data_IF_795634188372
#
_entry.id   IF_795634188372
#
_cell.length_a   1.000
_cell.length_b   1.000
_cell.length_c   1.000
_cell.angle_alpha   90.00
_cell.angle_beta   90.00
_cell.angle_gamma   90.00
#
_symmetry.space_group_name_H-M   'P 1'
#
loop_
_entity.id
_entity.type
_entity.pdbx_description
1 polymer ?
#
# COMPACT_ATOMS: atom_id res chain seq x y z
N UNK A 1 -48.33 28.06 -27.70
CA UNK A 1 -47.59 26.67 -27.46
C UNK A 1 -46.27 26.68 -27.38
N UNK A 2 -45.34 26.83 -26.39
CA UNK A 2 -44.06 26.53 -26.58
C UNK A 2 -43.67 25.32 -26.61
N UNK A 3 -43.77 24.69 -27.52
CA UNK A 3 -43.21 23.11 -27.28
C UNK A 3 -42.24 23.09 -26.57
N UNK A 4 -41.78 22.63 -25.26
CA UNK A 4 -40.30 22.62 -24.66
C UNK A 4 -39.64 21.28 -25.45
N UNK A 5 -38.70 22.62 -25.65
CA UNK A 5 -37.34 21.79 -26.50
C UNK A 5 -36.95 20.70 -25.55
N UNK A 6 -36.52 19.42 -26.03
CA UNK A 6 -35.95 18.14 -25.55
C UNK A 6 -34.54 18.74 -25.47
N UNK A 7 -34.05 19.12 -24.14
CA UNK A 7 -32.48 19.23 -23.98
C UNK A 7 -31.62 18.06 -24.76
N UNK A 8 -30.67 18.04 -25.27
CA UNK A 8 -29.88 17.06 -26.01
C UNK A 8 -29.19 15.98 -25.32
N UNK A 9 -29.43 14.81 -25.71
CA UNK A 9 -28.66 14.05 -24.82
C UNK A 9 -26.94 14.17 -24.28
N UNK A 10 -26.75 13.86 -23.46
CA UNK A 10 -25.01 14.17 -22.84
C UNK A 10 -24.04 13.33 -23.42
N UNK A 11 -23.23 14.46 -23.88
CA UNK A 11 -22.15 13.27 -24.74
C UNK A 11 -22.18 11.94 -23.81
N UNK A 12 -21.03 10.65 -24.11
CA UNK A 12 -20.74 9.68 -23.59
C UNK A 12 -19.48 10.05 -22.91
N UNK A 13 -18.63 10.65 -24.12
CA UNK A 13 -17.88 11.17 -24.16
C UNK A 13 -17.37 12.16 -22.57
N UNK A 14 -18.31 13.11 -22.41
CA UNK A 14 -18.15 13.57 -21.69
C UNK A 14 -18.77 12.35 -19.82
N UNK A 15 -19.12 12.11 -20.12
CA UNK A 15 -19.91 10.58 -18.59
C UNK A 15 -18.67 10.19 -18.66
N UNK A 16 -17.56 9.65 -19.30
CA UNK A 16 -16.65 8.97 -19.32
C UNK A 16 -15.33 9.70 -18.75
N UNK A 17 -15.07 10.90 -18.58
CA UNK A 17 -14.34 11.52 -18.32
C UNK A 17 -14.42 12.22 -16.36
N UNK A 18 -15.92 12.21 -16.61
CA UNK A 18 -16.37 12.49 -15.37
C UNK A 18 -16.21 11.11 -14.29
N UNK A 19 -16.95 9.96 -15.34
CA UNK A 19 -16.36 8.70 -13.77
C UNK A 19 -15.14 9.13 -13.74
N UNK A 20 -14.25 9.07 -14.49
CA UNK A 20 -12.41 8.36 -14.49
C UNK A 20 -11.76 9.51 -13.19
N UNK A 21 -13.11 10.90 -13.67
CA UNK A 21 -12.16 12.13 -12.52
C UNK A 21 -13.11 11.58 -11.22
N UNK A 22 -14.26 10.74 -10.84
CA UNK A 22 -14.67 10.32 -9.72
C UNK A 22 -13.28 9.24 -9.32
N UNK A 23 -13.12 8.47 -9.67
CA UNK A 23 -12.53 7.64 -9.88
C UNK A 23 -11.21 7.78 -9.17
N UNK A 24 -10.72 8.68 -9.90
CA UNK A 24 -9.47 9.57 -9.50
C UNK A 24 -9.74 10.64 -8.19
N UNK A 25 -10.55 10.74 -7.77
CA UNK A 25 -11.16 11.61 -6.27
C UNK A 25 -11.00 10.45 -5.07
N UNK A 26 -11.78 9.42 -5.67
CA UNK A 26 -11.90 8.07 -4.62
C UNK A 26 -10.48 7.54 -4.33
N UNK A 27 -9.79 7.30 -5.43
CA UNK A 27 -8.45 6.76 -5.12
C UNK A 27 -7.35 7.75 -4.17
N UNK A 28 -7.03 9.20 -4.28
CA UNK A 28 -7.20 10.26 -3.72
C UNK A 28 -7.23 9.92 -2.28
N UNK A 29 -8.33 9.79 -1.93
CA UNK A 29 -9.07 9.53 -1.10
C UNK A 29 -8.64 8.56 0.36
N UNK A 30 -8.43 7.06 -0.74
CA UNK A 30 -7.59 5.99 -0.50
C UNK A 30 -5.93 5.93 0.09
N UNK A 31 -5.46 6.65 -1.13
CA UNK A 31 -3.89 7.58 -0.93
C UNK A 31 -3.98 8.23 0.52
N UNK A 32 -4.80 9.09 0.99
CA UNK A 32 -4.84 9.23 1.90
C UNK A 32 -5.18 8.25 3.64
N UNK A 33 -5.89 8.05 3.32
CA UNK A 33 -5.80 6.91 4.76
C UNK A 33 -4.49 5.53 4.17
N UNK A 34 -4.32 5.82 3.11
CA UNK A 34 -2.69 4.22 3.17
C UNK A 34 -1.92 5.42 3.92
N UNK A 35 -1.70 6.03 3.20
CA UNK A 35 -0.28 6.53 3.84
C UNK A 35 -0.14 7.47 5.37
N UNK A 36 -1.49 7.91 6.04
CA UNK A 36 -1.79 7.56 6.83
C UNK A 36 -1.38 6.33 8.14
N UNK A 37 -1.81 5.43 7.80
CA UNK A 37 -1.99 4.37 7.78
C UNK A 37 -0.41 3.73 7.94
N UNK A 38 -0.04 3.96 7.27
CA UNK A 38 1.41 3.48 6.67
C UNK A 38 2.69 4.46 7.86
N UNK A 39 2.23 5.73 7.43
CA UNK A 39 3.11 6.61 8.46
C UNK A 39 3.30 5.75 10.07
N UNK A 40 2.35 5.66 10.63
CA UNK A 40 2.14 4.81 11.88
C UNK A 40 3.20 3.91 11.83
N UNK A 41 3.42 3.15 11.17
CA UNK A 41 5.15 2.42 11.35
C UNK A 41 6.22 3.51 11.70
N UNK A 42 6.27 4.50 11.89
CA UNK A 42 7.73 5.12 12.72
C UNK A 42 7.59 6.34 12.37
N UNK A 43 6.65 7.48 12.28
CA UNK A 43 6.28 8.51 12.39
C UNK A 43 6.10 9.25 13.99
N UNK A 44 5.84 8.33 14.85
CA UNK A 44 5.98 8.68 15.91
C UNK A 44 7.20 8.07 16.99
N UNK A 45 8.62 8.53 16.93
CA UNK A 45 9.66 8.28 17.44
C UNK A 45 9.56 7.63 19.37
N UNK A 46 9.38 6.55 19.56
CA UNK A 46 9.16 5.82 20.68
C UNK A 46 7.94 4.94 20.76
N UNK A 47 7.35 5.59 19.67
CA UNK A 47 6.00 4.31 19.29
C UNK A 47 6.55 3.04 18.65
N UNK A 48 6.16 2.08 18.94
CA UNK A 48 6.83 0.64 18.78
C UNK A 48 5.91 0.11 17.79
N UNK A 49 5.14 0.92 16.29
CA UNK A 49 4.70 0.57 15.34
C UNK A 49 3.01 0.15 16.13
N UNK A 50 2.62 0.28 17.18
CA UNK A 50 1.66 -0.39 17.76
C UNK A 50 0.16 0.51 17.06
N UNK A 51 0.34 1.83 16.84
CA UNK A 51 -0.59 2.53 15.76
C UNK A 51 -0.61 1.64 14.55
N UNK A 52 0.08 1.45 13.74
CA UNK A 52 0.30 0.70 12.85
C UNK A 52 -0.28 -0.63 12.80
N UNK A 53 -0.08 -1.66 13.47
CA UNK A 53 -0.65 -2.74 14.24
C UNK A 53 -2.03 -2.46 14.51
N UNK A 54 -2.51 -1.53 15.03
CA UNK A 54 -3.95 -2.06 15.52
C UNK A 54 -4.58 -1.11 13.94
N UNK A 55 -4.36 -0.08 13.22
CA UNK A 55 -5.27 0.19 12.51
C UNK A 55 -4.90 -0.94 11.15
N UNK A 56 -3.89 -1.58 11.04
CA UNK A 56 -3.54 -2.69 10.15
C UNK A 56 -4.98 -4.12 10.65
N UNK A 57 -4.82 -4.27 11.32
CA UNK A 57 -6.14 -5.08 12.25
C UNK A 57 -6.90 -5.01 11.84
N UNK A 58 -7.55 -3.55 12.14
CA UNK A 58 -8.96 -3.40 11.66
C UNK A 58 -9.28 -3.79 10.32
N UNK A 59 -8.51 -2.79 9.37
CA UNK A 59 -8.85 -2.98 8.00
C UNK A 59 -8.89 -4.41 8.04
N UNK A 60 -8.14 -5.11 8.22
CA UNK A 60 -7.66 -7.01 7.69
C UNK A 60 -8.91 -7.41 8.44
N UNK A 61 -9.37 -7.08 9.60
CA UNK A 61 -11.10 -7.76 10.04
C UNK A 61 -12.37 -6.72 9.82
N UNK A 62 -12.16 -6.14 8.60
CA UNK A 62 -13.76 -5.53 8.11
C UNK A 62 -14.61 -6.71 7.48
N UNK A 63 -15.75 -7.04 7.77
CA UNK A 63 -16.65 -7.57 7.38
C UNK A 63 -16.45 -7.83 5.48
N UNK A 64 -16.89 -8.56 5.06
CA UNK A 64 -16.64 -8.52 3.34
C UNK A 64 -15.38 -8.12 2.85
N UNK A 65 -14.49 -8.48 3.40
CA UNK A 65 -13.27 -7.24 3.36
C UNK A 65 -12.68 -7.47 1.59
N UNK A 66 -12.98 -8.92 1.12
CA UNK A 66 -12.51 -9.11 -0.53
C UNK A 66 -13.56 -8.61 -1.02
N UNK A 67 -15.12 -8.30 -0.77
CA UNK A 67 -15.89 -7.39 -1.48
C UNK A 67 -15.08 -6.02 -1.56
N UNK A 68 -15.13 -5.45 -0.28
CA UNK A 68 -14.25 -4.16 -0.15
C UNK A 68 -13.50 -3.93 -0.97
N UNK A 69 -11.95 -4.48 -0.75
CA UNK A 69 -11.31 -4.81 -1.99
C UNK A 69 -11.41 -4.48 -3.40
N UNK A 70 -12.35 -5.45 -3.98
CA UNK A 70 -12.54 -5.26 -5.25
C UNK A 70 -13.79 -4.11 -5.38
N UNK A 71 -14.47 -4.14 -4.79
CA UNK A 71 -15.54 -2.81 -5.28
C UNK A 71 -14.85 -1.55 -4.76
N UNK A 72 -14.63 -1.59 -3.68
CA UNK A 72 -13.23 0.07 -3.33
C UNK A 72 -12.25 0.22 -4.25
N UNK A 73 -11.16 -0.91 -4.41
CA UNK A 73 -10.13 -0.39 -4.82
C UNK A 73 -9.87 -1.18 -6.18
N UNK A 74 -9.95 -2.46 -6.29
CA UNK A 74 -9.78 -3.07 -7.56
C UNK A 74 -10.75 -2.24 -8.74
N UNK A 75 -12.32 -2.00 -8.68
CA UNK A 75 -12.51 -1.28 -9.56
C UNK A 75 -12.21 -0.11 -10.10
N UNK A 76 -12.20 1.09 -9.03
CA UNK A 76 -11.79 2.51 -9.44
C UNK A 76 -10.66 2.37 -9.57
N UNK A 77 -9.43 1.18 -9.36
CA UNK A 77 -7.91 1.46 -10.00
C UNK A 77 -8.43 1.25 -11.40
N UNK A 78 -9.03 0.05 -11.51
CA UNK A 78 -8.99 -0.30 -13.09
C UNK A 78 -9.68 0.50 -14.20
N UNK A 79 -10.82 1.07 -13.57
CA UNK A 79 -11.56 1.86 -14.29
C UNK A 79 -10.95 3.30 -14.66
N UNK A 80 -10.39 3.82 -13.65
CA UNK A 80 -8.99 4.84 -13.51
C UNK A 80 -8.00 4.77 -14.64
N UNK A 81 -7.16 3.58 -14.18
CA UNK A 81 -6.03 3.44 -15.00
C UNK A 81 -6.77 3.00 -16.73
N UNK A 82 -7.30 2.06 -16.97
CA UNK A 82 -7.85 1.79 -18.27
C UNK A 82 -7.94 3.17 -19.30
N UNK A 83 -9.10 4.05 -18.55
CA UNK A 83 -9.18 5.40 -19.20
C UNK A 83 -8.25 6.63 -19.58
N UNK A 84 -7.50 6.57 -18.26
CA UNK A 84 -5.80 7.31 -17.71
C UNK A 84 -4.87 6.62 -19.07
N UNK A 85 -4.96 5.45 -19.41
CA UNK A 85 -4.11 5.26 -20.83
C UNK A 85 -4.57 6.01 -21.90
N UNK A 86 -5.97 6.24 -22.22
CA UNK A 86 -6.66 6.30 -23.25
C UNK A 86 -6.15 8.15 -23.14
N UNK A 87 -6.35 8.41 -21.96
CA UNK A 87 -5.86 10.34 -22.05
C UNK A 87 -4.09 10.51 -21.63
N UNK A 88 -3.83 9.25 -21.65
CA UNK A 88 -2.13 10.24 -21.86
C UNK A 88 -1.73 9.48 -22.67
N UNK A 89 -2.19 9.03 -23.93
CA UNK A 89 -1.66 8.71 -25.44
C UNK A 89 -2.52 9.63 -26.50
N UNK A 90 -3.35 10.28 -25.99
CA UNK A 90 -3.85 11.40 -26.74
C UNK A 90 -3.44 12.45 -26.54
N UNK A 91 -2.75 12.87 -25.53
CA UNK A 91 -2.01 13.63 -24.85
C UNK A 91 -0.98 14.40 -25.50
N UNK A 92 -0.89 15.84 -25.73
CA UNK A 92 -0.10 16.90 -26.02
C UNK A 92 0.84 17.66 -25.51
N UNK A 93 1.91 17.48 -24.63
CA UNK A 93 2.74 18.30 -24.15
C UNK A 93 3.12 19.47 -24.79
N UNK A 94 2.87 20.87 -24.22
CA UNK A 94 3.49 22.08 -24.92
C UNK A 94 4.26 23.31 -23.61
N UNK A 95 4.66 21.96 -22.86
CA UNK A 95 5.55 23.05 -21.78
C UNK A 95 6.58 23.06 -21.54
N UNK A 96 7.27 22.47 -22.95
CA UNK A 96 8.84 22.67 -23.37
C UNK A 96 9.25 23.77 -24.28
N UNK A 97 10.52 23.99 -24.48
CA UNK A 97 11.05 24.64 -25.77
C UNK A 97 10.56 24.40 -27.30
N UNK A 98 10.09 25.28 -28.05
CA UNK A 98 9.80 25.38 -29.32
C UNK A 98 10.88 25.97 -30.26
N UNK A 99 10.77 25.56 -31.34
CA UNK A 99 11.63 26.43 -32.50
C UNK A 99 10.47 27.22 -33.48
N UNK A 100 9.37 27.03 -33.23
CA UNK A 100 8.27 27.91 -33.56
C UNK A 100 7.20 26.64 -34.67
N UNK A 101 7.61 25.58 -34.53
CA UNK A 101 7.12 24.63 -35.06
C UNK A 101 5.64 24.51 -34.45
N UNK A 102 5.21 24.47 -33.49
CA UNK A 102 4.73 24.11 -32.33
C UNK A 102 4.62 25.17 -31.08
N UNK A 103 3.24 25.04 -31.15
CA UNK A 103 2.67 26.54 -29.75
C UNK A 103 3.51 26.02 -28.15
N UNK A 104 3.96 26.63 -27.90
CA UNK A 104 4.57 26.28 -26.73
C UNK A 104 3.77 27.48 -25.41
N UNK A 105 3.59 27.07 -24.02
CA UNK A 105 2.84 27.40 -22.91
C UNK A 105 3.93 26.96 -21.64
N UNK A 106 4.95 27.43 -22.13
CA UNK A 106 6.57 27.28 -20.69
C UNK A 106 6.17 27.79 -20.03
N UNK A 107 5.71 29.12 -20.07
CA UNK A 107 6.12 30.58 -19.19
C UNK A 107 4.76 30.12 -17.98
N UNK A 108 3.65 28.87 -18.40
CA UNK A 108 2.81 28.72 -17.29
C UNK A 108 2.75 27.66 -16.43
N UNK A 109 3.09 27.35 -15.43
CA UNK A 109 2.89 26.18 -14.38
C UNK A 109 1.91 25.30 -14.89
N UNK A 110 0.52 25.15 -15.22
CA UNK A 110 -0.23 24.50 -15.91
C UNK A 110 0.19 23.68 -16.96
N UNK A 111 0.87 24.34 -17.62
CA UNK A 111 1.17 23.28 -18.84
C UNK A 111 2.20 22.59 -18.05
N UNK A 112 2.94 22.52 -17.56
CA UNK A 112 4.13 21.49 -16.79
C UNK A 112 3.39 20.46 -15.55
N UNK A 113 2.03 21.17 -14.50
CA UNK A 113 1.36 20.49 -14.11
C UNK A 113 0.61 19.41 -15.21
N UNK A 114 0.42 19.67 -15.86
CA UNK A 114 -0.30 18.94 -17.21
C UNK A 114 0.63 17.97 -17.42
N UNK A 115 2.12 17.91 -17.92
CA UNK A 115 2.93 17.23 -18.68
C UNK A 115 3.05 16.21 -17.60
N UNK A 116 3.51 17.04 -16.28
CA UNK A 116 3.88 15.89 -14.62
C UNK A 116 2.75 14.73 -14.65
N UNK A 117 1.63 15.09 -14.80
CA UNK A 117 0.39 14.12 -14.71
C UNK A 117 0.78 12.74 -15.15
N UNK A 118 1.17 13.17 -16.07
CA UNK A 118 1.41 12.66 -17.46
C UNK A 118 2.14 11.60 -17.05
N UNK A 119 3.55 12.05 -16.47
CA UNK A 119 4.94 11.23 -16.42
C UNK A 119 4.54 10.65 -14.85
N UNK A 120 3.74 10.63 -14.26
CA UNK A 120 3.59 10.83 -12.77
C UNK A 120 2.46 9.40 -13.05
N UNK A 121 2.33 9.26 -13.99
CA UNK A 121 0.89 8.59 -14.24
C UNK A 121 1.38 7.31 -14.75
N UNK A 122 2.33 6.93 -15.52
CA UNK A 122 3.42 5.65 -16.14
C UNK A 122 4.46 5.73 -15.04
N UNK A 123 4.50 6.16 -14.05
CA UNK A 123 5.51 5.65 -12.43
C UNK A 123 4.50 5.09 -11.96
N UNK A 124 3.05 5.43 -11.57
CA UNK A 124 1.94 4.73 -10.81
C UNK A 124 1.97 3.40 -11.53
N UNK A 125 1.75 3.06 -12.65
CA UNK A 125 1.39 2.59 -13.61
C UNK A 125 2.19 1.43 -13.51
N UNK A 126 3.34 1.40 -13.82
CA UNK A 126 4.18 0.32 -13.43
C UNK A 126 4.57 0.08 -12.05
N UNK A 127 4.76 1.03 -10.76
CA UNK A 127 4.73 1.43 -9.27
C UNK A 127 3.18 0.84 -8.68
N UNK A 128 1.99 0.91 -8.69
CA UNK A 128 1.23 0.48 -8.30
C UNK A 128 0.96 -1.34 -8.60
N UNK A 129 0.92 -1.59 -9.81
CA UNK A 129 1.64 -3.11 -10.12
C UNK A 129 2.61 -3.75 -9.32
N UNK A 130 3.66 -3.34 -9.45
CA UNK A 130 4.78 -3.56 -8.80
C UNK A 130 4.19 -3.95 -6.93
N UNK A 131 4.38 -2.59 -6.84
CA UNK A 131 3.67 -2.27 -5.33
C UNK A 131 2.70 -3.72 -4.79
N UNK A 132 1.72 -3.97 -5.34
CA UNK A 132 0.29 -4.35 -4.85
C UNK A 132 1.05 -5.98 -5.07
N UNK A 133 1.52 -6.52 -6.50
CA UNK A 133 2.21 -7.53 -6.55
C UNK A 133 3.30 -8.38 -5.59
N UNK A 134 4.13 -7.54 -4.82
CA UNK A 134 4.73 -8.03 -4.36
C UNK A 134 4.21 -7.70 -2.78
N UNK A 135 3.48 -6.90 -2.33
CA UNK A 135 2.81 -7.06 -0.48
C UNK A 135 2.19 -7.75 -0.69
N UNK A 136 1.29 -7.97 -1.73
CA UNK A 136 -0.59 -8.32 -1.66
C UNK A 136 -0.48 -10.29 -1.83
N UNK A 137 0.48 -10.32 -2.51
CA UNK A 137 1.35 -12.02 -3.21
C UNK A 137 2.52 -12.41 -2.56
N UNK A 138 3.74 -12.09 -3.07
CA UNK A 138 4.46 -12.37 -2.78
C UNK A 138 5.42 -11.90 -1.17
N UNK A 139 4.77 -10.95 -0.66
CA UNK A 139 5.60 -11.16 0.84
C UNK A 139 3.99 -11.48 1.33
N UNK A 140 2.80 -11.86 0.77
CA UNK A 140 1.87 -12.13 1.88
C UNK A 140 1.84 -12.92 3.25
N UNK A 141 1.62 -12.73 4.42
CA UNK A 141 1.85 -13.73 5.18
C UNK A 141 1.29 -14.92 5.24
N UNK A 142 2.02 -16.02 5.35
CA UNK A 142 1.43 -17.58 5.79
C UNK A 142 0.21 -17.29 6.68
N UNK A 143 -0.94 -17.76 6.87
CA UNK A 143 -1.51 -17.92 7.95
C UNK A 143 -1.91 -19.81 8.77
N UNK A 144 -1.32 -20.08 9.98
CA UNK A 144 -1.93 -21.26 10.60
C UNK A 144 -3.12 -21.35 11.55
N UNK A 145 -3.95 -21.97 11.76
CA UNK A 145 -4.71 -21.46 13.16
C UNK A 145 -4.93 -22.63 13.58
N UNK A 146 -4.80 -22.03 15.28
CA UNK A 146 -5.15 -23.16 16.30
C UNK A 146 -6.26 -22.52 16.98
N UNK A 147 -7.32 -23.29 16.86
CA UNK A 147 -8.63 -22.81 17.71
C UNK A 147 -9.35 -21.48 16.94
N UNK A 148 -9.19 -19.91 17.95
CA UNK A 148 -9.71 -19.34 17.81
C UNK A 148 -8.30 -18.65 17.76
N UNK A 149 -7.28 -18.59 17.32
CA UNK A 149 -6.15 -17.94 17.24
C UNK A 149 -5.42 -18.31 15.73
N UNK A 150 -4.85 -17.37 15.33
CA UNK A 150 -3.99 -17.29 14.27
C UNK A 150 -2.33 -17.14 14.04
N UNK A 151 -2.05 -17.64 13.84
CA UNK A 151 -0.75 -17.62 13.58
C UNK A 151 0.12 -17.26 11.99
N UNK A 152 1.22 -15.61 12.20
CA UNK A 152 1.08 -15.54 10.91
C UNK A 152 3.07 -15.60 10.45
N UNK A 153 3.20 -16.21 9.26
CA UNK A 153 4.52 -16.07 9.46
C UNK A 153 5.01 -15.43 8.00
N UNK A 154 5.96 -15.03 8.51
CA UNK A 154 6.72 -14.27 7.80
C UNK A 154 8.33 -14.00 7.61
N UNK A 155 9.20 -14.19 6.27
CA UNK A 155 10.47 -14.44 5.86
C UNK A 155 11.16 -13.05 6.12
N UNK A 156 11.83 -13.09 7.20
CA UNK A 156 12.32 -11.25 7.54
C UNK A 156 13.88 -11.67 7.10
N UNK A 157 15.05 -10.64 6.94
CA UNK A 157 16.23 -10.10 7.45
C UNK A 157 17.17 -10.29 9.10
N UNK A 158 17.97 -11.04 9.25
CA UNK A 158 18.30 -10.87 10.19
C UNK A 158 19.01 -9.38 10.53
N UNK A 159 18.90 -8.68 11.17
CA UNK A 159 19.68 -7.50 11.86
C UNK A 159 19.47 -7.42 13.48
N UNK A 160 20.36 -6.31 13.70
CA UNK A 160 20.08 -5.81 15.10
C UNK A 160 18.87 -5.12 15.59
N UNK A 161 18.18 -5.22 14.86
CA UNK A 161 16.95 -4.35 14.94
C UNK A 161 15.98 -5.30 15.20
N UNK A 162 15.67 -6.62 14.84
CA UNK A 162 14.93 -7.59 14.72
C UNK A 162 14.64 -8.19 15.83
N UNK A 163 15.86 -8.47 16.64
CA UNK A 163 15.33 -9.20 17.89
C UNK A 163 14.33 -8.12 19.46
N UNK A 164 15.44 -6.52 18.76
CA UNK A 164 14.36 -5.91 19.60
C UNK A 164 12.89 -5.69 19.46
N UNK A 165 12.59 -5.97 18.31
CA UNK A 165 11.40 -5.41 17.78
C UNK A 165 10.25 -7.05 18.01
N UNK A 166 11.03 -8.36 17.98
CA UNK A 166 10.85 -9.68 18.32
C UNK A 166 10.50 -9.44 19.76
N UNK A 167 11.43 -9.26 20.61
CA UNK A 167 11.22 -9.23 22.12
C UNK A 167 9.86 -8.48 22.71
N UNK A 168 10.01 -7.22 22.06
CA UNK A 168 9.19 -6.29 22.24
C UNK A 168 7.58 -6.67 21.70
N UNK A 169 7.33 -7.08 20.72
CA UNK A 169 6.21 -7.39 19.72
C UNK A 169 5.67 -9.00 20.29
N UNK A 170 6.59 -9.97 21.08
CA UNK A 170 6.27 -11.32 21.12
C UNK A 170 5.92 -11.98 19.89
N UNK A 171 7.04 -11.88 19.29
CA UNK A 171 7.24 -12.65 17.83
C UNK A 171 8.45 -13.76 17.76
N UNK A 172 7.60 -15.10 17.67
CA UNK A 172 9.00 -15.94 17.63
C UNK A 172 9.87 -16.17 16.27
N UNK A 173 10.91 -16.44 16.34
CA UNK A 173 11.92 -16.24 15.35
C UNK A 173 12.67 -17.74 15.23
N UNK A 174 12.24 -18.37 14.10
CA UNK A 174 13.09 -19.65 13.51
C UNK A 174 13.82 -19.28 12.51
N UNK A 175 15.13 -20.18 13.28
CA UNK A 175 16.58 -20.09 11.91
C UNK A 175 15.93 -21.65 11.37
N UNK A 176 17.20 -21.70 10.43
CA UNK A 176 16.84 -23.14 9.72
C UNK A 176 17.25 -24.28 10.71
N UNK A 177 18.46 -24.00 11.18
CA UNK A 177 18.57 -25.13 12.48
C UNK A 177 17.37 -25.40 13.67
N UNK A 178 16.34 -24.31 14.17
CA UNK A 178 15.49 -24.46 14.71
C UNK A 178 14.66 -25.02 14.23
N UNK A 179 14.20 -24.79 12.59
CA UNK A 179 12.97 -25.28 12.33
C UNK A 179 13.38 -27.14 11.78
N UNK A 180 14.45 -27.44 11.40
CA UNK A 180 15.32 -28.78 11.51
C UNK A 180 14.91 -29.16 13.02
N UNK A 181 15.43 -28.80 13.84
CA UNK A 181 14.64 -29.60 15.30
C UNK A 181 13.42 -29.47 15.55
N UNK A 182 12.87 -28.85 15.18
CA UNK A 182 11.41 -28.61 15.29
C UNK A 182 10.73 -29.73 14.29
N UNK A 183 11.06 -30.40 13.17
CA UNK A 183 10.80 -31.40 12.09
C UNK A 183 11.26 -32.70 12.99
N UNK A 184 13.00 -33.11 13.54
CA UNK A 184 13.20 -33.34 14.15
C UNK A 184 12.18 -34.36 15.83
N UNK A 185 11.97 -33.40 16.30
CA UNK A 185 10.98 -33.89 17.34
C UNK A 185 9.53 -33.84 16.86
N UNK A 186 8.81 -33.56 15.99
CA UNK A 186 7.56 -34.07 15.58
C UNK A 186 8.18 -35.56 14.92
N UNK A 187 9.19 -35.91 14.31
CA UNK A 187 9.30 -37.30 13.81
C UNK A 187 9.36 -38.37 15.04
N UNK A 188 10.20 -37.66 15.75
CA UNK A 188 10.71 -38.34 17.04
C UNK A 188 9.82 -38.72 18.33
N UNK A 189 8.58 -37.77 18.68
CA UNK A 189 7.64 -37.74 19.54
C UNK A 189 6.07 -37.80 18.72
N UNK A 190 5.67 -38.72 17.77
CA UNK A 190 4.17 -38.69 17.89
C UNK A 190 3.03 -38.05 19.03
N UNK A 191 2.80 -36.65 19.20
CA UNK A 191 1.75 -35.99 20.00
C UNK A 191 1.18 -37.18 21.50
N UNK A 192 2.38 -37.69 22.36
CA UNK A 192 2.39 -37.81 23.28
C UNK A 192 1.48 -36.78 24.54
N UNK A 193 0.17 -36.07 23.92
CA UNK A 193 -0.21 -34.71 24.89
C UNK A 193 -0.65 -35.87 26.12
N UNK A 194 -0.62 -34.82 27.63
CA UNK A 194 -0.83 -35.03 28.92
C UNK A 194 -2.84 -35.41 28.42
N UNK A 195 -2.96 -35.55 27.75
CA UNK A 195 -4.48 -35.83 27.31
C UNK A 195 -5.10 -37.03 26.54
N UNK A 196 -5.62 -38.12 27.31
CA UNK A 196 -5.71 -39.25 27.21
C UNK A 196 -7.21 -38.92 25.97
N UNK A 197 -7.34 -38.45 25.85
CA UNK A 197 -8.22 -38.29 24.49
C UNK A 197 -7.40 -38.01 23.37
N UNK A 198 -7.89 -39.25 22.21
CA UNK A 198 -7.31 -39.51 21.14
C UNK A 198 -7.87 -38.45 19.80
N UNK A 199 -9.18 -37.53 19.97
CA UNK A 199 -9.24 -36.25 18.93
C UNK A 199 -8.80 -35.35 19.46
N UNK A 200 -7.91 -34.75 20.38
CA UNK A 200 -7.55 -33.62 20.75
C UNK A 200 -6.24 -34.28 20.60
N UNK A 201 -5.42 -35.20 20.86
CA UNK A 201 -4.47 -35.89 19.82
C UNK A 201 -3.68 -35.69 18.41
N UNK A 202 -5.06 -36.43 17.82
CA UNK A 202 -5.22 -35.65 16.63
C UNK A 202 -5.04 -34.46 16.02
N UNK A 203 -5.74 -33.86 16.73
CA UNK A 203 -5.76 -32.31 16.65
C UNK A 203 -4.56 -31.42 16.70
N UNK A 204 -3.71 -31.78 17.91
CA UNK A 204 -2.30 -31.03 18.23
C UNK A 204 -1.34 -31.65 17.17
N UNK A 205 -1.65 -33.34 16.80
CA UNK A 205 -0.75 -33.44 15.32
C UNK A 205 -0.48 -32.78 14.25
N UNK A 206 -1.82 -33.10 13.81
CA UNK A 206 -2.26 -32.11 12.45
C UNK A 206 -1.73 -30.49 12.78
N UNK A 207 -2.57 -29.31 13.71
CA UNK A 207 -1.73 -28.15 13.79
C UNK A 207 -0.44 -28.11 14.07
N UNK A 208 0.27 -29.53 14.39
CA UNK A 208 2.03 -29.23 14.57
C UNK A 208 2.52 -29.22 13.00
N UNK A 209 1.84 -30.14 12.50
CA UNK A 209 1.99 -31.04 10.77
C UNK A 209 1.56 -29.38 10.23
N UNK A 210 0.87 -28.30 10.28
CA UNK A 210 0.66 -27.39 9.71
C UNK A 210 1.64 -26.62 9.77
N UNK A 211 1.55 -26.19 11.38
CA UNK A 211 3.01 -25.56 11.82
C UNK A 211 4.44 -25.61 11.19
N UNK A 212 4.39 -26.83 11.09
CA UNK A 212 5.82 -26.80 10.58
C UNK A 212 5.93 -26.70 9.03
N UNK A 213 4.63 -27.02 8.41
CA UNK A 213 4.78 -26.78 7.24
C UNK A 213 4.27 -25.50 6.44
N UNK A 214 3.85 -24.34 7.38
CA UNK A 214 3.96 -23.48 7.27
C UNK A 214 5.72 -22.54 7.62
N UNK A 215 6.45 -23.15 8.33
CA UNK A 215 7.75 -22.96 8.56
C UNK A 215 8.70 -23.53 6.97
N UNK A 216 8.18 -24.28 6.62
CA UNK A 216 9.44 -24.72 5.41
C UNK A 216 8.38 -24.22 3.97
N UNK A 217 7.58 -23.48 4.21
CA UNK A 217 6.26 -23.26 2.93
C UNK A 217 7.67 -21.91 1.68
N UNK A 218 8.55 -21.63 3.15
CA UNK A 218 9.17 -20.11 2.26
C UNK A 218 10.64 -20.79 2.60
N UNK A 219 11.59 -21.11 1.69
CA UNK A 219 13.30 -21.15 2.29
C UNK A 219 13.73 -20.10 2.51
N UNK A 220 14.54 -20.45 3.62
CA UNK A 220 15.32 -19.19 4.15
C UNK A 220 17.00 -19.12 3.38
N UNK A 221 17.39 -17.89 3.73
CA UNK A 221 18.89 -17.88 3.30
C UNK A 221 19.14 -18.15 4.73
N UNK A 222 20.95 -18.16 4.82
CA UNK A 222 21.85 -18.25 6.00
C UNK A 222 21.34 -16.57 6.99
N UNK A 223 21.14 -15.67 6.00
CA UNK A 223 20.55 -14.26 6.77
C UNK A 223 19.53 -13.85 7.01
N UNK A 224 18.58 -14.93 7.18
CA UNK A 224 17.04 -14.73 7.18
C UNK A 224 16.74 -15.69 8.26
N UNK A 225 15.67 -15.39 8.80
CA UNK A 225 14.62 -15.93 9.79
C UNK A 225 13.21 -15.80 9.54
N UNK A 226 12.08 -17.02 10.01
CA UNK A 226 10.78 -16.90 9.86
C UNK A 226 10.65 -16.06 11.38
N UNK A 227 9.59 -15.23 11.24
CA UNK A 227 9.17 -14.32 12.13
C UNK A 227 7.59 -15.13 12.10
N UNK A 228 7.14 -15.45 13.49
CA UNK A 228 5.95 -15.82 13.68
C UNK A 228 5.16 -14.89 14.70
N UNK A 229 4.18 -14.51 14.08
CA UNK A 229 3.34 -13.17 15.17
C UNK A 229 1.94 -13.56 14.95
N UNK A 230 1.46 -13.07 16.46
CA UNK A 230 -0.17 -13.49 16.69
C UNK A 230 -1.40 -12.75 15.65
N UNK A 231 -0.53 -11.91 15.45
CA UNK A 231 -1.72 -11.02 14.06
C UNK A 231 -1.12 -10.69 13.00
N UNK A 232 -2.11 -10.17 11.95
CA UNK A 232 -1.91 -10.11 10.94
C UNK A 232 -0.78 -8.62 10.68
N UNK A 233 -1.44 -7.65 11.31
CA UNK A 233 -1.12 -6.25 11.32
C UNK A 233 0.64 -6.22 12.41
N UNK A 234 1.24 -7.07 12.78
CA UNK A 234 2.40 -7.69 13.27
C UNK A 234 3.45 -8.13 12.06
N UNK A 235 2.78 -9.31 11.58
CA UNK A 235 3.16 -9.50 10.68
C UNK A 235 3.50 -8.71 9.42
N UNK A 236 2.36 -7.65 9.49
CA UNK A 236 2.74 -6.79 8.23
C UNK A 236 4.30 -5.54 8.23
N UNK A 237 3.90 -5.21 10.35
CA UNK A 237 4.56 -4.45 9.99
C UNK A 237 6.42 -4.90 10.10
N UNK A 238 6.46 -6.23 9.97
CA UNK A 238 7.90 -6.98 10.02
C UNK A 238 7.94 -6.95 8.67
N UNK A 239 7.26 -7.46 7.59
CA UNK A 239 7.42 -7.22 6.05
C UNK A 239 7.69 -5.85 5.91
N UNK A 240 7.11 -4.33 6.01
CA UNK A 240 7.30 -3.08 5.87
C UNK A 240 8.70 -3.19 6.11
N UNK A 241 9.24 -3.23 7.25
CA UNK A 241 10.49 -2.89 8.21
C UNK A 241 11.16 -3.65 7.03
N UNK A 242 11.02 -5.13 6.61
CA UNK A 242 12.50 -5.62 6.17
C UNK A 242 12.13 -5.25 4.64
N UNK A 243 11.46 -4.76 4.19
CA UNK A 243 10.78 -4.05 2.69
C UNK A 243 12.08 -2.80 2.56
N UNK A 244 11.88 -2.05 3.67
CA UNK A 244 12.55 -0.95 3.43
C UNK A 244 14.11 -1.04 4.55
N UNK A 245 14.90 -2.23 4.58
CA UNK A 245 16.31 -2.85 4.86
C UNK A 245 17.31 -1.74 3.83
N UNK A 246 16.48 -1.70 2.51
CA UNK A 246 17.94 -1.71 1.73
C UNK A 246 17.78 -0.06 1.24
N UNK A 247 18.48 0.55 0.86
CA UNK A 247 18.40 1.72 0.42
C UNK A 247 17.88 2.13 -0.79
N UNK A 248 17.91 1.39 -1.89
CA UNK A 248 17.43 0.97 -3.12
C UNK A 248 15.97 1.07 -3.52
N UNK A 249 15.41 0.24 -2.45
CA UNK A 249 14.34 0.44 -2.07
C UNK A 249 13.56 1.21 -1.41
N UNK A 250 14.51 2.33 -1.03
CA UNK A 250 14.00 3.36 0.20
C UNK A 250 13.85 4.40 -0.97
N UNK A 251 14.53 4.51 -2.02
CA UNK A 251 14.75 5.01 -3.41
C UNK A 251 13.75 5.25 -4.62
N UNK A 252 13.65 3.79 -4.70
CA UNK A 252 12.77 3.22 -5.56
C UNK A 252 10.95 4.10 -5.01
N UNK A 253 10.56 3.83 -3.70
CA UNK A 253 9.41 3.98 -3.03
C UNK A 253 9.44 5.56 -3.02
N UNK A 254 10.31 6.41 -3.14
CA UNK A 254 10.61 7.55 -2.22
C UNK A 254 9.88 8.35 -3.96
N UNK A 255 10.48 8.03 -4.94
CA UNK A 255 9.88 8.34 -6.42
C UNK A 255 8.29 8.15 -6.89
N UNK A 256 8.00 6.63 -6.08
CA UNK A 256 6.71 6.18 -6.62
C UNK A 256 5.81 6.73 -5.41
N UNK A 257 6.00 7.47 -4.16
CA UNK A 257 5.26 7.98 -3.40
C UNK A 257 5.61 9.49 -4.07
N UNK A 258 6.16 10.30 -3.94
CA UNK A 258 6.00 11.36 -4.88
C UNK A 258 5.58 11.66 -5.89
N UNK A 259 5.54 10.46 -6.78
CA UNK A 259 4.75 10.67 -8.24
C UNK A 259 3.63 10.47 -7.80
N UNK A 260 3.04 9.39 -6.72
CA UNK A 260 1.82 9.29 -5.98
C UNK A 260 0.80 10.55 -5.42
N UNK A 261 1.44 11.46 -4.77
CA UNK A 261 0.93 12.61 -3.84
C UNK A 261 0.78 13.74 -5.02
N UNK A 262 1.84 13.76 -6.04
CA UNK A 262 1.95 15.07 -7.04
C UNK A 262 0.38 14.35 -7.70
N UNK A 263 0.54 13.27 -8.36
CA UNK A 263 -0.70 12.57 -9.22
C UNK A 263 -1.89 13.04 -8.47
N UNK A 264 -2.13 12.66 -7.62
CA UNK A 264 -3.67 12.53 -6.91
C UNK A 264 -3.59 14.06 -6.61
N UNK A 265 -3.12 14.82 -6.25
CA UNK A 265 -3.46 16.21 -5.36
C UNK A 265 -3.81 17.52 -6.56
N UNK A 266 -2.58 17.22 -7.59
CA UNK A 266 -2.69 17.59 -9.26
C UNK A 266 -4.35 17.59 -9.67
N UNK A 267 -4.39 16.19 -9.79
CA UNK A 267 -5.72 15.40 -9.75
C UNK A 267 -7.18 16.13 -8.96
N UNK A 268 -6.85 16.45 -8.28
CA UNK A 268 -7.97 17.36 -6.83
C UNK A 268 -8.45 18.92 -7.27
N UNK A 269 -6.82 19.13 -7.59
CA UNK A 269 -7.02 20.70 -8.31
C UNK A 269 -7.65 20.58 -9.56
N UNK A 270 -7.66 19.49 -10.42
CA UNK A 270 -8.38 20.04 -11.87
C UNK A 270 -9.89 19.15 -11.32
N UNK A 271 -10.16 18.24 -10.53
CA UNK A 271 -11.43 17.30 -10.02
C UNK A 271 -12.40 19.11 -9.68
N UNK A 272 -11.45 20.06 -8.78
CA UNK A 272 -12.06 21.28 -8.14
C UNK A 272 -12.68 22.19 -9.37
N UNK A 273 -11.91 22.47 -10.24
CA UNK A 273 -12.27 23.32 -11.35
C UNK A 273 -13.58 22.61 -12.30
N UNK A 274 -12.64 21.71 -12.66
CA UNK A 274 -13.79 20.88 -13.72
C UNK A 274 -15.11 20.50 -13.23
N UNK A 275 -15.45 20.22 -11.86
CA UNK A 275 -16.91 19.91 -11.70
C UNK A 275 -17.39 21.06 -11.35
N UNK A 276 -16.89 22.32 -10.96
CA UNK A 276 -17.60 23.63 -10.97
C UNK A 276 -17.10 23.83 -8.80
N UNK A 277 -16.61 23.63 -8.28
CA UNK A 277 -16.35 23.61 -6.84
C UNK A 277 -15.69 25.15 -6.99
N UNK A 278 -15.07 24.89 -7.71
CA UNK A 278 -14.27 26.59 -7.75
C UNK A 278 -14.00 27.27 -8.61
N UNK A 279 -15.13 28.52 -9.39
CA UNK A 279 -15.00 28.97 -10.87
C UNK A 279 -14.09 30.03 -10.85
N UNK A 280 -14.31 30.65 -9.85
CA UNK A 280 -13.49 32.19 -10.12
C UNK A 280 -12.10 32.18 -9.34
N UNK A 281 -11.51 33.00 -10.55
CA UNK A 281 -10.37 32.69 -10.24
C UNK A 281 -9.26 32.92 -9.63
N UNK A 282 -9.81 34.14 -8.45
CA UNK A 282 -9.15 34.16 -7.15
C UNK A 282 -9.66 32.88 -6.12
N UNK A 283 -10.23 32.15 -6.47
CA UNK A 283 -10.58 31.38 -5.52
C UNK A 283 -9.58 29.67 -5.96
N UNK A 284 -9.54 29.78 -7.45
CA UNK A 284 -8.47 28.56 -7.81
C UNK A 284 -7.17 29.11 -7.70
N UNK A 285 -6.56 30.21 -7.33
CA UNK A 285 -5.23 30.58 -6.60
C UNK A 285 -5.41 30.20 -5.74
N UNK A 286 -6.15 30.21 -4.63
CA UNK A 286 -6.43 29.71 -2.82
C UNK A 286 -6.25 28.23 -2.95
N UNK A 287 -7.35 27.55 -3.88
CA UNK A 287 -7.42 26.19 -3.83
C UNK A 287 -6.57 25.35 -4.19
N UNK A 288 -5.33 26.20 -5.35
CA UNK A 288 -3.79 25.48 -5.59
C UNK A 288 -3.16 25.08 -4.61
N UNK A 289 -2.93 26.75 -3.77
CA UNK A 289 -2.38 26.86 -2.49
C UNK A 289 -2.77 24.91 -1.21
N UNK A 290 -4.18 25.66 -1.49
CA UNK A 290 -4.12 24.38 -0.34
C UNK A 290 -3.91 23.02 -1.26
N UNK A 291 -4.16 22.74 -1.89
CA UNK A 291 -3.55 21.64 -2.69
C UNK A 291 -2.53 20.84 -2.16
N UNK A 292 -1.36 22.01 -2.73
CA UNK A 292 0.30 21.99 -2.44
C UNK A 292 0.20 21.84 -1.15
N UNK A 293 -0.23 22.53 -0.12
CA UNK A 293 0.14 21.94 1.16
C UNK A 293 -0.81 20.98 1.52
N UNK A 294 -1.65 20.25 1.17
CA UNK A 294 -1.75 18.76 1.55
C UNK A 294 -0.80 17.85 0.85
N UNK A 295 -0.31 18.33 -0.30
CA UNK A 295 0.42 17.17 -1.29
C UNK A 295 1.75 17.33 -0.05
N UNK A 296 2.50 18.84 0.36
CA UNK A 296 3.28 18.32 1.42
C UNK A 296 2.92 17.95 2.50
N UNK A 297 2.05 17.69 3.30
CA UNK A 297 1.74 16.67 4.45
C UNK A 297 1.48 15.53 4.26
N UNK A 298 1.50 15.17 2.86
CA UNK A 298 1.21 13.52 2.34
C UNK A 298 2.52 12.85 1.89
N UNK A 299 3.57 13.90 1.25
CA UNK A 299 4.42 13.65 0.56
C UNK A 299 5.54 13.48 2.10
N UNK A 300 5.12 13.95 3.11
CA UNK A 300 5.89 13.79 4.50
C UNK A 300 5.86 12.77 5.16
N UNK A 301 4.37 12.39 5.49
CA UNK A 301 3.58 11.32 5.73
C UNK A 301 4.06 9.89 5.50
N UNK A 302 3.97 9.75 3.63
CA UNK A 302 4.72 8.80 3.24
C UNK A 302 6.34 8.32 3.24
N UNK A 303 7.07 9.80 3.01
CA UNK A 303 8.46 9.89 3.15
C UNK A 303 8.78 9.25 4.70
N UNK A 304 7.96 9.44 5.72
CA UNK A 304 8.34 9.33 6.87
C UNK A 304 7.95 8.07 7.38
N UNK A 305 7.12 7.36 6.21
CA UNK A 305 6.92 5.82 6.59
C UNK A 305 7.96 4.99 6.07
N UNK A 306 8.85 5.25 4.88
CA UNK A 306 10.12 5.03 4.38
C UNK A 306 10.92 4.79 5.40
N UNK A 307 11.58 6.23 5.57
CA UNK A 307 12.77 6.72 5.74
C UNK A 307 13.20 6.62 7.14
N UNK A 308 11.93 6.67 8.28
CA UNK A 308 11.40 6.14 9.48
C UNK A 308 11.82 5.16 9.67
N UNK A 309 11.20 4.37 8.84
CA UNK A 309 11.41 2.80 8.92
C UNK A 309 12.78 2.38 8.67
N UNK A 310 13.56 2.99 7.33
CA UNK A 310 14.69 2.84 7.87
C UNK A 310 16.24 3.07 8.66
N UNK A 311 15.67 4.75 9.45
CA UNK A 311 16.95 4.92 10.43
C UNK A 311 16.33 4.37 11.66
N UNK A 312 15.29 4.35 11.85
CA UNK A 312 14.59 3.85 13.25
C UNK A 312 14.87 2.46 13.24
N UNK A 313 14.87 2.02 11.83
CA UNK A 313 14.40 0.03 12.28
C UNK A 313 13.75 -0.48 13.05
N UNK A 314 12.38 0.37 13.52
CA UNK A 314 11.96 0.24 15.21
C UNK A 314 12.57 -0.27 15.96
N UNK A 315 14.06 -0.13 16.24
CA UNK A 315 14.64 -0.37 17.25
C UNK A 315 14.51 0.23 19.16
N UNK A 316 13.47 1.62 18.68
CA UNK A 316 13.44 1.98 20.18
C UNK A 316 12.13 1.55 20.52
#
# INVERSE_FOLDING_TARGET
MLTASKAPPLPRAFIWRRLHSLFGLWLAIFLFEHLLTNSQAALFIGDSGHGFIYYVNILKNLPYLPVIEIGLLGIPILMHGVWGIQYILKGKANSGSSDGSKPTTKEFGRSHAYTWQRYTAWILLFGIIAHVSFMRFYLYPNVVNEGAQSYYFVRVGVDPGLYTVASRLDVQLYDQKQIDEKQMQLNESPSTGSDNNPSIQAQDSHFQQEYLQALKKRPIDQDQVIAVADNFGTATLLTVRDSFRKPITCALYTIFVLAAVFHAYNGLWTFMITWGIVLRMRSQKKAVNVCIGIMCVMAFLGLAAIWGTYFVNLRT
#
